data_IF_419714157482
#
_entry.id   IF_419714157482
#
_cell.length_a   1.000
_cell.length_b   1.000
_cell.length_c   1.000
_cell.angle_alpha   90.00
_cell.angle_beta   90.00
_cell.angle_gamma   90.00
#
_symmetry.space_group_name_H-M   'P 1'
#
loop_
_entity.id
_entity.type
_entity.pdbx_description
1 polymer ?
#
# COMPACT_ATOMS: atom_id res chain seq x y z
N UNK A 1 1.26 21.62 4.72
CA UNK A 1 1.38 20.92 4.02
C UNK A 1 0.93 19.43 3.67
N UNK A 2 0.57 18.92 2.87
CA UNK A 2 -0.50 18.01 2.81
C UNK A 2 0.68 16.54 3.24
N UNK A 3 0.04 15.91 3.99
CA UNK A 3 1.03 13.88 4.00
C UNK A 3 0.85 13.50 2.79
N UNK A 4 1.65 12.74 2.11
CA UNK A 4 1.88 12.18 1.20
C UNK A 4 2.61 10.50 0.86
N UNK A 5 1.81 9.50 0.77
CA UNK A 5 2.35 8.24 0.53
C UNK A 5 2.89 7.45 -1.47
N UNK A 6 3.93 7.38 -1.29
CA UNK A 6 4.17 7.01 -2.53
C UNK A 6 5.37 5.73 -2.23
N UNK A 7 5.64 4.98 -3.68
CA UNK A 7 6.32 4.01 -3.60
C UNK A 7 7.29 4.34 -4.91
N UNK A 8 8.48 3.94 -4.99
CA UNK A 8 9.44 3.86 -6.18
C UNK A 8 9.51 3.06 -6.64
N UNK A 9 8.31 2.15 -6.86
CA UNK A 9 8.37 0.81 -7.55
C UNK A 9 7.42 0.75 -8.68
N UNK A 10 6.46 1.97 -8.16
CA UNK A 10 5.00 2.01 -9.39
C UNK A 10 4.62 3.33 -9.12
N UNK A 11 4.05 3.95 -9.85
CA UNK A 11 3.14 5.05 -9.56
C UNK A 11 1.95 5.43 -9.35
N UNK A 12 1.28 6.20 -8.82
CA UNK A 12 -0.14 5.95 -8.60
C UNK A 12 -1.18 5.77 -9.80
N UNK A 13 -1.87 4.86 -9.56
CA UNK A 13 -2.85 4.07 -10.60
C UNK A 13 -1.90 3.39 -11.38
N UNK A 14 -0.54 3.15 -11.62
CA UNK A 14 0.05 2.45 -12.43
C UNK A 14 -0.09 0.63 -11.81
N UNK A 15 0.36 0.10 -12.85
CA UNK A 15 0.96 -1.17 -12.45
C UNK A 15 1.85 -1.75 -11.20
N UNK A 16 1.09 -3.16 -10.94
CA UNK A 16 2.53 -3.30 -9.43
C UNK A 16 3.39 -4.10 -10.18
N UNK A 17 4.43 -4.13 -9.71
CA UNK A 17 5.25 -5.38 -10.58
C UNK A 17 5.51 -6.66 -10.28
N UNK A 18 5.65 -7.54 -10.70
CA UNK A 18 4.99 -9.14 -10.95
C UNK A 18 5.75 -9.35 -9.56
N UNK A 19 6.85 -9.11 -9.41
CA UNK A 19 7.37 -9.02 -8.00
C UNK A 19 6.91 -9.69 -6.83
N UNK A 20 6.01 -7.82 -6.67
CA UNK A 20 5.27 -7.79 -5.21
C UNK A 20 4.04 -8.35 -5.52
N UNK A 21 3.55 -9.21 -6.24
CA UNK A 21 2.69 -10.30 -6.23
C UNK A 21 2.69 -11.61 -6.07
N UNK A 22 1.54 -12.24 -6.04
CA UNK A 22 1.55 -13.72 -5.93
C UNK A 22 2.21 -14.41 -6.79
N UNK A 23 2.65 -13.71 -7.84
CA UNK A 23 2.83 -14.53 -9.15
C UNK A 23 4.22 -14.03 -9.21
N UNK A 24 5.20 -13.81 -8.12
CA UNK A 24 6.71 -13.45 -8.07
C UNK A 24 6.71 -13.74 -6.59
N UNK A 25 7.55 -12.92 -5.93
CA UNK A 25 8.11 -12.98 -4.44
C UNK A 25 7.33 -13.20 -3.74
N UNK A 26 5.76 -12.13 -3.62
CA UNK A 26 4.93 -12.28 -2.42
C UNK A 26 5.41 -11.30 -1.54
N UNK A 27 6.80 -10.49 -1.95
CA UNK A 27 7.21 -9.64 -1.18
C UNK A 27 6.59 -8.27 -0.97
N UNK A 28 6.40 -7.21 -0.13
CA UNK A 28 6.15 -5.85 0.31
C UNK A 28 6.89 -5.14 -0.76
N UNK A 29 6.21 -4.00 -1.76
CA UNK A 29 6.90 -2.75 -2.25
C UNK A 29 7.41 -1.95 -1.03
N UNK A 30 8.40 -1.11 -1.38
CA UNK A 30 8.88 0.19 -0.72
C UNK A 30 7.65 1.11 -0.60
N UNK A 31 7.18 1.69 0.30
CA UNK A 31 6.33 3.04 0.78
C UNK A 31 6.99 3.50 1.05
N UNK A 32 7.31 4.76 0.84
CA UNK A 32 7.64 6.58 1.68
C UNK A 32 6.81 7.35 1.67
N UNK A 33 6.58 7.85 2.87
CA UNK A 33 5.85 8.88 3.52
C UNK A 33 6.85 10.28 3.30
N UNK A 34 6.34 11.26 3.36
CA UNK A 34 6.32 12.60 3.65
C UNK A 34 5.38 13.58 3.61
N UNK A 35 5.78 14.47 4.73
CA UNK A 35 4.67 16.04 4.65
C UNK A 35 3.92 15.30 6.16
N UNK A 36 4.80 14.27 7.28
CA UNK A 36 4.03 13.72 8.31
C UNK A 36 3.55 14.92 9.24
N UNK A 37 2.62 15.01 9.97
CA UNK A 37 2.38 16.16 10.28
C UNK A 37 3.53 16.19 11.76
N UNK A 38 4.07 17.30 12.59
CA UNK A 38 4.85 16.82 13.42
C UNK A 38 4.41 16.76 15.05
N UNK A 39 3.11 16.60 14.92
CA UNK A 39 2.30 15.82 16.81
C UNK A 39 1.48 14.39 15.88
N UNK A 40 2.06 13.85 14.82
CA UNK A 40 1.70 12.28 14.52
C UNK A 40 2.69 11.90 15.67
N UNK A 41 2.39 10.82 16.64
CA UNK A 41 2.24 10.16 17.07
C UNK A 41 2.73 8.68 16.66
N UNK A 42 2.43 8.34 16.06
CA UNK A 42 2.14 7.23 15.05
C UNK A 42 2.27 6.91 13.42
N UNK A 43 2.22 5.87 12.57
CA UNK A 43 1.64 5.84 11.97
C UNK A 43 0.97 4.52 11.05
N UNK A 44 -0.35 4.13 10.52
CA UNK A 44 -0.51 2.95 10.04
C UNK A 44 -0.50 3.26 8.73
N UNK A 45 -0.67 2.06 7.96
CA UNK A 45 -1.19 1.72 6.37
C UNK A 45 -1.86 0.53 6.65
N UNK A 46 -2.67 1.39 5.62
CA UNK A 46 -3.99 0.21 5.22
C UNK A 46 -3.98 0.21 3.35
N UNK A 47 -3.69 -1.19 3.17
CA UNK A 47 -3.71 -1.55 1.86
C UNK A 47 -5.36 -2.63 1.21
N UNK A 48 -5.88 -2.03 0.93
CA UNK A 48 -7.15 -2.74 0.61
C UNK A 48 -7.64 -2.88 -0.84
N UNK A 49 -8.31 -3.91 -1.50
CA UNK A 49 -8.24 -4.54 -2.64
C UNK A 49 -10.09 -4.37 -2.62
N UNK A 50 -10.55 -3.37 -2.85
CA UNK A 50 -11.81 -3.11 -3.05
C UNK A 50 -12.69 -3.80 -4.37
N UNK A 51 -12.10 -4.10 -5.29
CA UNK A 51 -12.48 -4.80 -6.30
C UNK A 51 -12.59 -6.80 -6.02
N UNK A 52 -11.91 -7.18 -5.31
CA UNK A 52 -11.60 -8.42 -4.40
C UNK A 52 -12.86 -8.64 -4.85
N UNK A 53 -13.53 -10.14 -5.63
CA UNK A 53 -14.56 -10.74 -5.62
C UNK A 53 -15.65 -11.20 -4.38
N UNK A 54 -15.19 -11.46 -3.05
CA UNK A 54 -16.12 -11.29 -1.90
C UNK A 54 -15.96 -10.30 -1.67
N UNK A 55 -16.61 -9.49 -1.55
CA UNK A 55 -17.12 -8.16 -0.14
C UNK A 55 -17.42 -8.84 1.04
N UNK A 56 -17.66 -10.26 1.23
CA UNK A 56 -18.29 -10.64 2.76
C UNK A 56 -17.08 -11.66 3.15
N UNK A 57 -15.51 -11.70 2.16
CA UNK A 57 -14.22 -12.01 3.03
C UNK A 57 -13.28 -11.55 2.46
N UNK A 58 -13.21 -9.91 2.70
CA UNK A 58 -11.79 -9.35 2.83
C UNK A 58 -10.92 -10.14 3.27
N UNK A 59 -9.79 -10.53 1.98
CA UNK A 59 -8.40 -10.35 2.69
C UNK A 59 -7.64 -9.19 3.25
N UNK A 60 -8.03 -9.37 4.84
CA UNK A 60 -6.79 -8.43 5.38
C UNK A 60 -5.37 -8.67 5.47
N UNK A 61 -4.56 -8.74 4.18
CA UNK A 61 -3.37 -9.19 3.96
C UNK A 61 -2.30 -8.24 4.68
N UNK A 62 -2.95 -6.87 5.49
CA UNK A 62 -1.50 -5.79 6.39
C UNK A 62 -2.32 -5.49 7.26
N UNK A 63 -2.18 -5.59 8.33
CA UNK A 63 -2.42 -4.68 9.65
C UNK A 63 -1.08 -3.89 10.07
#
# INVERSE_FOLDING_TARGET
>A
MAMTVKSSVFVHQGEIPAKYTCEGKDVSPEIVWSGVPKNAKSLALIVDDPDAPDPRAPKMTWV
#
